data_IF_962565354194
#
_entry.id   IF_962565354194
#
_cell.length_a   1.000
_cell.length_b   1.000
_cell.length_c   1.000
_cell.angle_alpha   90.00
_cell.angle_beta   90.00
_cell.angle_gamma   90.00
#
_symmetry.space_group_name_H-M   'P 1'
#
loop_
_entity.id
_entity.type
_entity.pdbx_description
1 polymer ?
#
# COMPACT_ATOMS: atom_id res chain seq x y z
N UNK A 1 -16.73 -9.11 -6.24
CA UNK A 1 -15.54 -7.89 -6.00
C UNK A 1 -14.49 -7.67 -6.01
N UNK A 2 -13.98 -6.98 -6.62
CA UNK A 2 -12.26 -6.30 -6.55
C UNK A 2 -12.12 -5.06 -5.22
N UNK A 3 -10.90 -6.06 -4.66
CA UNK A 3 -10.28 -4.93 -3.81
C UNK A 3 -8.81 -4.35 -4.53
N UNK A 4 -9.07 -3.46 -4.88
CA UNK A 4 -8.12 -2.62 -4.98
C UNK A 4 -7.10 -1.33 -4.40
N UNK A 5 -6.03 -1.76 -4.03
CA UNK A 5 -5.56 -0.95 -3.13
C UNK A 5 -5.05 0.39 -3.90
N UNK A 6 -5.16 1.28 -3.04
CA UNK A 6 -5.22 2.96 -3.14
C UNK A 6 -4.09 3.62 -2.13
N UNK A 7 -3.04 4.30 -2.72
CA UNK A 7 -2.34 5.05 -1.62
C UNK A 7 -2.44 6.93 -2.38
N UNK A 8 -2.26 7.52 -1.33
CA UNK A 8 -2.71 8.89 -1.21
C UNK A 8 -1.46 9.64 -0.82
N UNK A 9 -0.38 10.69 -1.13
CA UNK A 9 0.87 10.99 -0.35
C UNK A 9 -0.33 12.33 0.09
N UNK A 10 -0.50 12.88 1.81
CA UNK A 10 -0.42 13.92 2.33
C UNK A 10 0.73 14.16 2.80
N UNK A 11 0.66 15.96 2.89
CA UNK A 11 1.29 16.49 4.04
C UNK A 11 0.79 16.09 5.45
N UNK A 12 2.20 16.61 6.21
CA UNK A 12 2.32 16.32 7.89
C UNK A 12 1.13 17.15 8.41
N UNK A 13 0.72 17.98 7.73
CA UNK A 13 -0.08 19.04 8.18
C UNK A 13 -1.66 18.50 7.90
N UNK A 14 -1.78 18.26 6.69
CA UNK A 14 -2.63 17.18 6.01
C UNK A 14 -3.04 16.25 7.20
N UNK A 15 -2.21 14.84 7.65
CA UNK A 15 -2.28 14.33 8.20
C UNK A 15 -2.82 14.53 10.13
N UNK A 16 -1.96 15.62 10.44
CA UNK A 16 -2.40 15.64 11.48
C UNK A 16 -3.95 16.15 11.75
N UNK A 17 -4.15 17.21 10.66
CA UNK A 17 -6.01 17.37 10.42
C UNK A 17 -6.43 16.20 10.69
N UNK A 18 -6.73 15.00 9.65
CA UNK A 18 -7.47 13.96 9.66
C UNK A 18 -7.45 13.10 10.90
N UNK A 19 -5.89 13.18 11.67
CA UNK A 19 -6.04 12.50 13.14
C UNK A 19 -6.84 13.01 14.10
N UNK A 20 -6.83 14.91 13.96
CA UNK A 20 -8.01 15.48 14.65
C UNK A 20 -9.08 15.24 14.27
N UNK A 21 -9.71 15.29 13.14
CA UNK A 21 -10.97 15.73 12.38
C UNK A 21 -11.30 14.08 10.97
N UNK A 22 -11.22 13.05 11.82
CA UNK A 22 -11.28 11.82 10.53
C UNK A 22 -12.44 12.05 9.16
N UNK A 23 -13.31 13.07 9.53
CA UNK A 23 -14.48 13.40 8.07
C UNK A 23 -13.93 14.41 7.53
N UNK A 24 -12.72 14.99 7.75
CA UNK A 24 -12.33 15.84 6.89
C UNK A 24 -11.08 14.98 5.64
N UNK A 25 -10.71 13.52 5.79
CA UNK A 25 -10.39 12.50 5.08
C UNK A 25 -11.22 11.79 4.05
N UNK A 26 -12.65 11.70 4.76
CA UNK A 26 -13.98 11.47 3.72
C UNK A 26 -14.07 12.50 2.54
N UNK A 27 -14.38 13.76 3.33
CA UNK A 27 -14.56 15.20 1.74
C UNK A 27 -13.06 14.90 1.03
N UNK A 28 -11.77 14.38 1.51
CA UNK A 28 -10.67 14.68 0.57
C UNK A 28 -10.72 13.60 -0.72
N UNK A 29 -11.76 12.86 0.25
CA UNK A 29 -11.48 11.08 -0.92
C UNK A 29 -12.83 11.81 -2.01
N UNK A 30 -13.72 12.23 -1.43
CA UNK A 30 -15.48 13.00 -2.19
C UNK A 30 -14.30 13.65 -3.26
N UNK A 31 -13.44 14.38 -2.74
CA UNK A 31 -13.23 15.49 -3.92
C UNK A 31 -12.32 14.95 -5.20
N UNK A 32 -11.30 14.05 -4.41
CA UNK A 32 -11.16 12.77 -5.56
C UNK A 32 -11.60 11.97 -6.46
N UNK A 33 -12.68 11.64 -6.00
CA UNK A 33 -13.41 10.94 -6.65
C UNK A 33 -14.45 11.64 -7.89
N UNK A 34 -14.26 12.69 -7.59
CA UNK A 34 -15.06 13.38 -8.60
C UNK A 34 -14.27 14.42 -9.42
N UNK A 35 -13.06 14.14 -9.35
CA UNK A 35 -11.46 15.03 -10.06
C UNK A 35 -11.39 14.46 -11.03
N UNK A 36 -12.00 14.60 -12.46
CA UNK A 36 -11.60 14.21 -13.61
C UNK A 36 -9.94 14.33 -13.87
N UNK A 37 -9.25 14.83 -13.18
CA UNK A 37 -7.71 15.06 -13.34
C UNK A 37 -7.25 14.04 -12.50
N UNK A 38 -5.50 13.60 -13.13
CA UNK A 38 -5.32 12.65 -12.79
C UNK A 38 -4.34 13.77 -11.55
N UNK A 39 -3.95 13.22 -10.51
CA UNK A 39 -3.88 13.28 -8.88
C UNK A 39 -1.87 13.10 -8.93
N UNK A 40 -1.22 13.45 -8.85
CA UNK A 40 0.16 12.72 -8.65
C UNK A 40 -0.08 12.44 -7.57
N UNK A 41 -0.72 12.81 -6.73
CA UNK A 41 -0.43 12.50 -5.04
C UNK A 41 -1.30 10.98 -4.45
N UNK A 42 -1.77 10.45 -5.92
CA UNK A 42 -2.94 9.09 -6.01
C UNK A 42 -2.78 7.99 -6.72
N UNK A 43 -2.29 7.12 -5.87
CA UNK A 43 -1.77 6.11 -6.88
C UNK A 43 -2.62 4.86 -6.66
N UNK A 44 -2.89 4.44 -7.76
CA UNK A 44 -3.85 2.27 -7.84
C UNK A 44 -3.27 2.12 -8.06
N UNK A 45 -2.82 0.41 -7.44
CA UNK A 45 -1.95 -0.67 -7.53
C UNK A 45 -2.74 -1.27 -7.86
N UNK A 46 -4.15 -1.29 -8.02
CA UNK A 46 -5.16 -2.83 -8.87
C UNK A 46 -5.06 -4.03 -7.40
N UNK A 47 -5.24 -4.80 -8.08
CA UNK A 47 -4.85 -5.86 -7.44
C UNK A 47 -3.62 -6.28 -7.05
N UNK A 48 -2.91 -5.78 -7.40
CA UNK A 48 -1.29 -6.42 -7.25
C UNK A 48 -0.79 -6.22 -5.94
N UNK A 49 -1.40 -5.75 -5.30
CA UNK A 49 -0.87 -5.53 -3.80
C UNK A 49 -0.70 -6.83 -2.48
N UNK A 50 -1.60 -7.53 -3.36
CA UNK A 50 -1.61 -9.34 -2.43
C UNK A 50 -0.12 -9.93 -2.68
N UNK A 51 0.19 -9.71 -3.88
CA UNK A 51 1.34 -10.73 -4.47
C UNK A 51 2.61 -9.58 -4.15
N UNK A 52 2.52 -8.28 -4.59
CA UNK A 52 3.84 -7.46 -3.77
C UNK A 52 4.00 -8.39 -2.90
N UNK A 53 2.91 -8.03 -1.83
CA UNK A 53 3.02 -8.01 -0.37
C UNK A 53 4.09 -9.30 -0.23
N UNK A 54 3.36 -10.51 -0.80
CA UNK A 54 4.04 -11.87 -0.39
C UNK A 54 5.24 -11.87 -1.13
N UNK A 55 5.77 -10.70 -2.27
CA UNK A 55 6.93 -10.75 -2.92
C UNK A 55 8.17 -10.20 -1.70
N UNK A 56 7.37 -9.34 -0.91
CA UNK A 56 8.33 -8.36 0.19
C UNK A 56 8.61 -9.25 1.45
N UNK A 57 7.86 -10.24 1.61
CA UNK A 57 7.62 -10.76 3.25
C UNK A 57 7.61 -11.85 3.04
N UNK A 58 6.92 -12.57 1.92
CA UNK A 58 7.23 -14.31 1.99
C UNK A 58 5.90 -14.59 2.89
N UNK A 59 4.82 -13.68 3.12
CA UNK A 59 3.15 -14.07 3.55
C UNK A 59 2.60 -13.29 2.87
N UNK A 60 1.52 -14.33 2.43
CA UNK A 60 0.05 -14.03 1.91
C UNK A 60 -0.54 -12.45 2.55
N UNK A 61 -1.04 -12.51 3.89
CA UNK A 61 -1.07 -11.85 4.79
C UNK A 61 -0.45 -10.83 5.74
N UNK A 62 -0.60 -9.78 5.22
CA UNK A 62 0.08 -8.47 6.41
C UNK A 62 -0.73 -8.43 7.75
N UNK A 63 -1.16 -9.37 8.45
CA UNK A 63 -1.68 -8.72 9.48
C UNK A 63 -0.19 -9.04 10.38
N UNK A 64 0.77 -7.67 10.44
CA UNK A 64 1.48 -7.74 11.21
C UNK A 64 1.37 -7.93 12.33
N UNK A 65 2.54 -8.38 13.32
CA UNK A 65 2.28 -9.01 15.14
C UNK A 65 2.39 -7.57 15.37
N UNK A 66 1.62 -7.44 16.78
CA UNK A 66 1.59 -6.09 17.49
C UNK A 66 2.94 -5.72 18.04
N UNK A 67 3.99 -6.92 17.80
CA UNK A 67 5.43 -6.50 18.16
C UNK A 67 6.07 -5.97 16.69
N UNK A 68 5.58 -6.10 15.42
CA UNK A 68 6.29 -5.59 14.39
C UNK A 68 6.24 -3.91 14.67
N UNK A 69 7.85 -3.71 13.97
CA UNK A 69 7.76 -2.12 13.78
C UNK A 69 6.52 -0.90 12.87
N UNK A 70 6.41 -0.64 12.98
CA UNK A 70 5.38 0.28 12.37
C UNK A 70 5.82 0.13 10.85
N UNK A 71 6.87 0.43 10.73
CA UNK A 71 7.53 0.44 9.05
C UNK A 71 8.07 -0.96 8.56
N UNK A 72 8.04 -1.39 8.92
CA UNK A 72 8.13 -3.29 8.86
C UNK A 72 7.22 -2.92 7.27
N UNK A 73 8.08 -3.71 6.35
CA UNK A 73 7.33 -4.38 5.21
C UNK A 73 5.62 -4.94 5.44
N UNK A 74 5.57 -5.39 6.37
CA UNK A 74 4.32 -5.99 6.76
C UNK A 74 3.27 -5.43 7.01
N UNK A 75 3.55 -4.04 6.72
CA UNK A 75 2.24 -3.11 7.38
C UNK A 75 2.39 -1.95 6.34
N UNK A 76 2.83 -2.67 4.92
CA UNK A 76 3.15 -1.30 3.91
C UNK A 76 1.57 -0.78 3.69
N UNK A 77 0.62 -2.15 3.54
CA UNK A 77 -0.33 -1.95 3.36
C UNK A 77 -1.76 -1.25 4.23
N UNK A 78 -1.25 -2.40 5.54
CA UNK A 78 -1.77 -2.43 6.45
C UNK A 78 -0.96 -1.80 8.03
N UNK A 79 -1.04 -0.35 8.17
CA UNK A 79 -0.40 -0.39 9.22
C UNK A 79 -1.17 -0.44 10.28
N UNK A 80 -2.01 -0.48 10.85
CA UNK A 80 -3.16 -0.22 11.46
C UNK A 80 -2.72 0.72 13.04
N UNK A 81 -2.55 2.24 12.01
CA UNK A 81 -2.72 3.17 12.14
C UNK A 81 -4.13 4.13 11.42
N UNK A 82 -5.41 4.21 12.36
CA UNK A 82 -6.72 4.76 11.44
C UNK A 82 -6.53 6.12 12.30
N UNK A 83 -7.44 7.03 11.33
CA UNK A 83 -7.60 7.99 11.89
C UNK A 83 -9.04 7.72 12.48
N UNK A 84 -10.23 6.91 12.43
CA UNK A 84 -10.93 6.55 13.43
C UNK A 84 -11.56 4.96 12.46
N UNK A 85 -11.12 4.07 13.18
CA UNK A 85 -11.24 2.30 13.21
C UNK A 85 -12.52 2.23 12.86
N UNK A 86 -13.77 3.02 12.89
CA UNK A 86 -15.44 2.70 12.28
C UNK A 86 -15.05 3.42 11.31
N UNK A 87 -14.33 4.27 10.20
CA UNK A 87 -14.67 4.66 9.20
C UNK A 87 -14.49 3.52 7.92
N UNK A 88 -15.65 3.50 7.17
CA UNK A 88 -15.52 2.93 5.78
C UNK A 88 -15.15 3.33 4.68
N UNK A 89 -14.43 3.37 3.95
CA UNK A 89 -13.71 3.87 2.66
C UNK A 89 -14.54 2.64 1.42
N UNK A 90 -14.47 1.28 1.78
CA UNK A 90 -14.75 0.77 0.96
C UNK A 90 -15.08 -0.64 1.33
N UNK A 91 -13.99 -0.94 1.91
CA UNK A 91 -13.34 -2.87 2.76
C UNK A 91 -12.68 -2.34 3.94
N UNK A 92 -13.18 -1.30 4.59
CA UNK A 92 -12.42 -1.02 6.16
C UNK A 92 -12.16 0.31 6.37
N UNK A 93 -11.80 0.49 7.37
CA UNK A 93 -11.05 1.76 7.55
C UNK A 93 -9.73 2.42 6.95
N UNK A 94 -9.80 3.54 6.30
CA UNK A 94 -7.33 3.98 5.73
C UNK A 94 -6.95 3.74 6.67
N UNK A 95 -5.60 3.41 6.21
CA UNK A 95 -4.16 3.64 6.79
C UNK A 95 -3.42 4.05 6.88
N UNK A 96 -2.72 4.68 7.47
CA UNK A 96 -1.76 5.89 7.33
C UNK A 96 -0.19 5.65 8.25
N UNK A 97 0.48 6.12 7.43
CA UNK A 97 2.08 6.02 7.54
C UNK A 97 2.46 7.29 7.94
N UNK A 98 3.48 7.35 9.10
CA UNK A 98 4.11 8.76 9.32
C UNK A 98 5.07 8.91 8.49
N UNK A 99 5.79 10.42 8.12
CA UNK A 99 6.72 10.98 6.96
C UNK A 99 7.85 10.11 7.68
N UNK A 100 8.02 9.51 8.93
CA UNK A 100 9.45 8.81 9.58
C UNK A 100 9.28 7.64 9.18
N UNK A 101 8.12 7.18 9.32
CA UNK A 101 7.48 5.64 8.98
C UNK A 101 7.80 5.46 6.63
N UNK A 102 7.20 6.37 6.28
CA UNK A 102 7.07 6.04 5.41
C UNK A 102 8.87 6.19 4.84
N UNK A 103 9.67 7.43 5.03
CA UNK A 103 11.21 7.19 4.88
C UNK A 103 11.67 5.53 5.65
N UNK A 104 11.09 5.42 6.46
CA UNK A 104 11.86 3.88 6.88
C UNK A 104 11.42 2.89 5.50
N UNK A 105 10.12 2.68 5.36
CA UNK A 105 9.49 1.83 4.30
C UNK A 105 10.66 2.46 2.90
N UNK A 106 10.84 3.34 2.34
CA UNK A 106 11.18 4.00 1.26
C UNK A 106 12.80 3.09 1.20
N UNK A 107 13.60 2.82 2.45
CA UNK A 107 14.84 2.49 2.62
C UNK A 107 14.81 1.46 2.47
N UNK A 108 14.21 0.38 2.54
CA UNK A 108 14.16 -0.97 2.71
C UNK A 108 13.80 -1.44 1.14
N UNK A 109 12.56 -0.63 0.69
CA UNK A 109 12.13 -1.20 -1.04
C UNK A 109 13.09 -0.46 -1.66
N UNK A 110 13.99 0.72 -2.06
CA UNK A 110 14.59 1.98 -2.52
C UNK A 110 15.76 0.63 -4.10
N UNK A 111 16.22 -0.08 -2.90
CA UNK A 111 17.49 -0.94 -4.03
C UNK A 111 17.13 -1.76 -4.52
N UNK A 112 15.94 -2.64 -4.07
CA UNK A 112 14.72 -4.03 -4.56
C UNK A 112 14.76 -3.85 -6.02
N UNK A 113 15.42 -4.59 -6.85
CA UNK A 113 15.91 -4.89 -8.25
C UNK A 113 14.53 -5.94 -8.77
N UNK A 114 14.37 -5.97 -9.99
CA UNK A 114 13.57 -7.09 -10.53
C UNK A 114 14.16 -8.37 -10.48
N UNK A 115 15.54 -8.44 -10.28
CA UNK A 115 15.88 -9.82 -9.91
C UNK A 115 15.52 -10.34 -8.64
N UNK A 116 15.68 -9.08 -7.21
CA UNK A 116 15.57 -9.32 -6.09
C UNK A 116 14.23 -9.87 -5.42
N UNK A 117 12.99 -9.46 -6.54
CA UNK A 117 11.75 -9.78 -6.26
C UNK A 117 11.61 -10.93 -7.23
N UNK A 118 12.08 -11.43 -8.30
CA UNK A 118 11.52 -12.57 -8.78
C UNK A 118 12.42 -13.56 -8.23
N UNK A 119 13.61 -13.64 -7.20
CA UNK A 119 14.04 -14.62 -6.56
C UNK A 119 12.76 -14.56 -6.00
N UNK A 120 12.09 -14.40 -4.98
CA UNK A 120 11.13 -14.15 -4.14
C UNK A 120 9.61 -14.70 -5.11
N UNK A 121 9.73 -15.16 -6.26
CA UNK A 121 8.37 -15.24 -6.72
C UNK A 121 8.30 -16.75 -7.27
N UNK A 122 7.28 -17.38 -6.28
CA UNK A 122 6.83 -18.87 -6.63
C UNK A 122 5.60 -19.07 -7.33
N UNK A 123 5.37 -19.21 -8.16
CA UNK A 123 4.37 -19.01 -8.79
C UNK A 123 2.85 -20.64 -8.40
N UNK A 124 3.69 -21.62 -8.06
CA UNK A 124 3.03 -22.68 -7.80
C UNK A 124 2.80 -22.62 -6.26
N UNK A 125 3.70 -22.39 -5.36
CA UNK A 125 3.66 -21.74 -3.51
C UNK A 125 2.32 -20.84 -3.66
N UNK A 126 2.28 -19.81 -4.70
CA UNK A 126 1.51 -18.74 -4.55
C UNK A 126 -0.18 -19.31 -4.92
N UNK A 127 -0.20 -20.10 -5.67
CA UNK A 127 -1.67 -20.81 -6.31
C UNK A 127 -1.89 -21.44 -4.94
N UNK A 128 -1.28 -22.21 -4.35
CA UNK A 128 -1.66 -22.76 -2.98
C UNK A 128 -1.82 -22.09 -1.87
N UNK A 129 -1.28 -21.05 -2.45
CA UNK A 129 -1.41 -20.02 -0.69
C UNK A 129 -3.40 -19.49 -0.66
N UNK A 130 -4.17 -20.35 0.09
CA UNK A 130 -5.44 -19.86 0.36
C UNK A 130 -5.85 -18.28 0.56
N UNK A 131 -4.56 -17.11 1.53
CA UNK A 131 -5.36 -15.96 1.93
C UNK A 131 -4.66 -15.09 0.82
N UNK A 132 -3.95 -15.64 -0.15
CA UNK A 132 -3.19 -14.74 -1.35
C UNK A 132 -4.42 -13.88 -2.03
N UNK A 133 -4.54 -12.99 -2.05
CA UNK A 133 -5.34 -12.06 -2.97
C UNK A 133 -4.41 -11.31 -4.07
N UNK A 134 -5.06 -11.46 -5.41
CA UNK A 134 -6.22 -12.40 -5.66
C UNK A 134 -5.73 -13.67 -5.80
N UNK A 135 -7.13 -14.59 -5.94
CA UNK A 135 -6.84 -16.06 -5.55
C UNK A 135 -7.04 -16.22 -7.40
N UNK A 136 -5.55 -17.15 -7.72
CA UNK A 136 -4.98 -17.08 -8.83
C UNK A 136 -4.83 -18.64 -9.05
N UNK A 137 -4.71 -19.05 -10.15
CA UNK A 137 -3.40 -19.60 -10.76
C UNK A 137 -2.26 -18.85 -11.01
N UNK A 138 -1.26 -18.58 -10.25
CA UNK A 138 -0.61 -17.94 -10.30
C UNK A 138 0.64 -18.58 -11.65
N UNK A 139 1.36 -17.75 -12.84
CA UNK A 139 2.13 -18.03 -13.70
C UNK A 139 3.39 -17.55 -13.67
N UNK A 140 4.47 -17.66 -15.31
CA UNK A 140 5.24 -16.92 -15.06
C UNK A 140 5.18 -15.62 -15.65
N UNK A 141 3.80 -15.59 -16.14
CA UNK A 141 3.50 -14.11 -16.74
C UNK A 141 2.87 -13.15 -15.39
N UNK A 142 2.56 -13.40 -14.63
CA UNK A 142 2.16 -12.85 -13.59
C UNK A 142 3.28 -11.87 -12.94
N UNK A 143 4.49 -12.48 -12.89
CA UNK A 143 5.16 -11.61 -12.35
C UNK A 143 5.51 -10.42 -12.99
N UNK A 144 4.97 -10.11 -14.20
CA UNK A 144 5.84 -8.94 -14.92
C UNK A 144 4.48 -7.84 -14.36
N UNK A 145 3.49 -8.28 -14.06
CA UNK A 145 2.31 -7.35 -13.56
C UNK A 145 2.32 -6.68 -12.28
N UNK A 146 3.25 -7.85 -11.67
CA UNK A 146 3.59 -7.45 -10.08
C UNK A 146 4.74 -6.38 -10.06
N UNK A 147 5.46 -6.64 -11.32
CA UNK A 147 6.98 -5.67 -11.32
C UNK A 147 6.47 -4.47 -11.76
N UNK A 148 5.68 -4.16 -12.41
CA UNK A 148 4.71 -3.36 -12.78
C UNK A 148 4.39 -2.02 -11.83
N UNK A 149 3.62 -2.85 -10.98
CA UNK A 149 3.09 -2.26 -10.29
C UNK A 149 3.61 -1.74 -9.04
N UNK A 150 4.88 -2.60 -8.63
CA UNK A 150 6.07 -2.50 -7.50
C UNK A 150 6.37 -1.20 -8.10
N UNK A 151 6.96 -0.83 -9.02
CA UNK A 151 8.15 0.10 -10.06
C UNK A 151 7.22 1.22 -8.98
N UNK A 152 6.11 1.69 -9.77
CA UNK A 152 4.91 2.59 -9.33
C UNK A 152 4.71 2.72 -7.63
N UNK A 153 4.98 1.53 -6.94
CA UNK A 153 5.05 1.86 -5.41
C UNK A 153 6.42 2.40 -5.06
N UNK A 154 8.05 2.18 -5.49
CA UNK A 154 8.79 2.40 -5.31
C UNK A 154 8.77 4.00 -5.62
N UNK A 155 8.39 4.36 -6.59
CA UNK A 155 8.86 5.70 -7.55
C UNK A 155 7.44 6.85 -6.02
N UNK A 156 6.52 6.19 -5.73
CA UNK A 156 5.37 6.80 -5.19
C UNK A 156 5.98 6.74 -3.37
N UNK A 157 6.36 6.06 -2.90
CA UNK A 157 7.55 6.18 -1.85
C UNK A 157 8.85 7.02 -1.75
N UNK A 158 9.60 6.96 -2.85
CA UNK A 158 10.40 8.01 -3.01
C UNK A 158 10.10 9.27 -3.14
N UNK A 159 9.03 9.57 -3.70
CA UNK A 159 8.66 11.13 -3.82
C UNK A 159 8.24 11.95 -2.48
N UNK A 160 7.41 10.69 -2.06
CA UNK A 160 6.52 11.25 -0.90
C UNK A 160 8.14 11.10 0.33
N UNK A 161 8.99 10.42 0.79
CA UNK A 161 10.17 10.35 1.59
C UNK A 161 10.95 11.79 1.24
N UNK A 162 11.33 12.32 -0.37
CA UNK A 162 11.75 13.44 -0.50
C UNK A 162 11.19 14.28 -0.27
N UNK A 163 10.00 14.70 -0.03
CA UNK A 163 8.99 15.33 0.53
C UNK A 163 8.10 15.86 1.63
N UNK A 164 9.01 14.73 2.76
CA UNK A 164 8.57 14.63 4.08
C UNK A 164 7.11 14.23 4.32
N UNK A 165 6.39 13.74 3.14
CA UNK A 165 4.36 13.34 3.14
C UNK A 165 4.59 12.23 4.32
N UNK A 166 3.18 12.13 4.46
CA UNK A 166 3.21 10.79 4.64
C UNK A 166 1.91 10.31 3.93
N UNK A 167 1.45 8.73 4.12
CA UNK A 167 0.67 8.21 3.37
C UNK A 167 -0.17 7.37 3.25
N UNK A 168 -1.56 7.58 2.76
CA UNK A 168 -2.54 6.42 3.40
C UNK A 168 -3.07 5.51 2.49
N UNK A 169 -3.50 4.63 3.21
CA UNK A 169 -3.65 3.26 2.00
C UNK A 169 -5.16 3.11 2.52
N UNK A 170 -5.23 2.38 1.27
CA UNK A 170 -7.24 2.03 1.41
C UNK A 170 -7.49 1.10 0.45
N UNK A 171 -8.49 0.13 0.56
CA UNK A 171 -8.97 -0.72 -0.15
C UNK A 171 -10.37 -0.28 -0.30
N UNK A 172 -10.28 0.01 -2.08
CA UNK A 172 -12.00 0.33 -2.48
C UNK A 172 -12.69 -0.69 -3.70
#
# INVERSE_FOLDING_TARGET
>A
MSMIMNLLRISKQELENYIQTPSLFEEKLDVLYESEDNDDTFLDIDKAWGGILYLLTGSAFASGSPEDEVDSLNRIFFSAQFFDEDMDVGYGPAHYLTPEQVAGIHRKIASLTEADLKAHYDPEAMSEEEELYPSLDWDEEDFDYLYFHFQALQSFFATAASRGEAIVTFLS
#
